data_IF_241235783694
#
_entry.id   IF_241235783694
#
_cell.length_a   1.000
_cell.length_b   1.000
_cell.length_c   1.000
_cell.angle_alpha   90.00
_cell.angle_beta   90.00
_cell.angle_gamma   90.00
#
_symmetry.space_group_name_H-M   'P 1'
#
loop_
_entity.id
_entity.type
_entity.pdbx_description
1 polymer ?
#
# COMPACT_ATOMS: atom_id res chain seq x y z
N UNK A 1 32.16 -0.50 -16.14
CA UNK A 1 32.48 0.21 -15.02
C UNK A 1 31.89 -0.23 -14.12
N UNK A 2 32.26 -1.52 -13.45
CA UNK A 2 32.01 -2.20 -12.22
C UNK A 2 31.34 -0.96 -11.27
N UNK A 3 30.43 -1.18 -10.76
CA UNK A 3 29.09 -0.60 -9.62
C UNK A 3 30.05 -1.46 -8.18
N UNK A 4 30.82 -0.81 -7.71
CA UNK A 4 31.26 -0.97 -6.17
C UNK A 4 29.94 -1.32 -5.22
N UNK A 5 29.72 -2.61 -4.68
CA UNK A 5 28.37 -2.62 -4.20
C UNK A 5 28.27 -2.05 -2.88
N UNK A 6 27.58 -0.70 -3.13
CA UNK A 6 27.13 0.24 -2.08
C UNK A 6 26.51 -0.79 -0.69
N UNK A 7 27.47 -0.62 -0.16
CA UNK A 7 26.91 -1.39 1.27
C UNK A 7 25.93 -0.24 2.03
N UNK A 8 24.71 -0.95 2.71
CA UNK A 8 23.45 0.03 3.32
C UNK A 8 24.17 0.59 4.62
N UNK A 9 23.75 1.74 4.64
CA UNK A 9 24.14 2.95 5.52
C UNK A 9 23.56 2.62 6.84
N UNK A 10 22.48 2.07 6.46
CA UNK A 10 21.47 2.08 7.86
C UNK A 10 20.95 0.39 7.50
N UNK A 11 21.03 -0.94 8.27
CA UNK A 11 19.75 -1.69 8.34
C UNK A 11 19.06 -1.68 9.61
N UNK A 12 17.96 -2.06 9.60
CA UNK A 12 17.12 -2.19 11.08
C UNK A 12 16.27 -3.49 10.51
N UNK A 13 15.38 -4.55 11.70
CA UNK A 13 15.08 -5.33 11.09
C UNK A 13 13.60 -5.74 12.62
N UNK A 14 12.71 -5.62 12.59
CA UNK A 14 11.67 -5.73 13.35
C UNK A 14 10.87 -6.73 12.73
N UNK A 15 10.03 -7.80 14.00
CA UNK A 15 9.16 -8.40 13.59
C UNK A 15 8.26 -7.39 14.16
N UNK A 16 6.93 -7.98 13.30
CA UNK A 16 5.27 -7.36 13.86
C UNK A 16 4.66 -8.69 13.26
N UNK A 17 3.64 -8.78 14.57
CA UNK A 17 2.61 -9.24 14.21
C UNK A 17 1.62 -9.27 13.15
N UNK A 18 1.55 -9.91 12.14
CA UNK A 18 0.71 -9.36 11.42
C UNK A 18 1.07 -10.04 10.00
N UNK A 19 0.08 -10.40 8.92
CA UNK A 19 0.83 -11.17 7.95
C UNK A 19 1.72 -10.07 6.87
N UNK A 20 2.36 -10.45 5.78
CA UNK A 20 2.69 -9.74 5.01
C UNK A 20 2.12 -8.22 4.12
N UNK A 21 0.88 -9.07 3.55
CA UNK A 21 0.40 -7.77 2.96
C UNK A 21 -0.33 -7.23 3.68
N UNK A 22 -0.90 -7.29 5.23
CA UNK A 22 -1.47 -6.05 6.39
C UNK A 22 -0.34 -5.16 6.63
N UNK A 23 0.89 -5.95 6.42
CA UNK A 23 1.93 -4.87 7.26
C UNK A 23 2.24 -3.58 5.76
N UNK A 24 2.43 -4.58 4.83
CA UNK A 24 2.64 -3.86 3.59
C UNK A 24 1.56 -2.59 3.37
N UNK A 25 0.00 -2.89 3.49
CA UNK A 25 -0.94 -2.06 3.67
C UNK A 25 -0.74 -1.68 4.83
N UNK A 26 -0.35 -1.33 5.67
CA UNK A 26 -0.26 -0.61 7.15
C UNK A 26 0.44 0.63 6.80
N UNK A 27 2.57 -0.19 5.95
CA UNK A 27 3.36 0.92 5.63
C UNK A 27 3.48 1.71 4.31
N UNK A 28 2.16 1.34 3.57
CA UNK A 28 1.79 2.86 2.67
C UNK A 28 0.82 3.82 3.00
N UNK A 29 -0.22 3.24 4.15
CA UNK A 29 -1.12 3.93 4.84
C UNK A 29 -0.35 5.34 5.28
N UNK A 30 -0.07 6.44 5.03
CA UNK A 30 0.14 8.04 5.00
C UNK A 30 -0.03 8.60 6.81
N UNK A 31 -1.53 7.81 6.92
CA UNK A 31 -1.19 8.47 8.61
C UNK A 31 -1.11 7.81 9.66
N UNK A 32 -0.25 6.72 9.23
CA UNK A 32 0.60 5.96 9.69
C UNK A 32 1.81 6.26 10.13
N UNK A 33 2.30 6.66 8.95
CA UNK A 33 3.47 7.10 8.82
C UNK A 33 3.43 8.74 9.23
N UNK A 34 2.64 9.72 8.89
CA UNK A 34 2.43 11.00 9.87
C UNK A 34 2.17 10.77 11.29
N UNK A 35 1.39 9.72 11.88
CA UNK A 35 1.58 9.69 13.20
C UNK A 35 2.62 9.53 13.96
N UNK A 36 3.43 8.29 13.48
CA UNK A 36 5.04 8.09 13.61
C UNK A 36 6.15 9.26 13.53
N UNK A 37 5.98 9.89 12.38
CA UNK A 37 6.74 11.26 12.30
C UNK A 37 6.70 12.15 13.70
N UNK A 38 4.97 12.43 13.76
CA UNK A 38 4.80 13.36 14.75
C UNK A 38 5.05 13.41 16.02
N UNK A 39 5.06 11.70 16.22
CA UNK A 39 5.58 11.19 17.61
C UNK A 39 7.50 11.56 18.12
N UNK A 40 7.94 11.92 17.25
CA UNK A 40 9.67 12.71 17.08
C UNK A 40 9.67 14.08 16.81
N UNK A 41 8.14 14.84 16.55
CA UNK A 41 8.25 15.91 16.37
C UNK A 41 8.86 16.34 14.64
N UNK A 42 8.76 15.26 13.74
CA UNK A 42 8.76 15.65 12.45
C UNK A 42 7.26 16.30 11.71
N UNK A 43 7.63 16.66 10.74
CA UNK A 43 6.18 17.01 9.56
C UNK A 43 6.47 16.20 8.51
N UNK A 44 5.37 15.61 8.13
CA UNK A 44 4.60 14.68 7.33
C UNK A 44 3.47 15.39 6.12
N UNK A 45 3.57 14.98 5.01
CA UNK A 45 2.25 15.39 3.87
C UNK A 45 2.49 14.63 3.07
N UNK A 46 1.66 13.81 2.62
CA UNK A 46 1.43 12.97 1.51
C UNK A 46 0.18 13.42 0.54
N UNK A 47 0.17 13.09 -0.79
CA UNK A 47 -0.69 13.67 -1.85
C UNK A 47 -2.34 12.54 -1.27
N UNK A 48 -2.29 11.72 -0.71
CA UNK A 48 -3.49 10.62 -0.08
C UNK A 48 -2.89 10.01 0.81
N UNK A 49 -4.14 9.15 1.23
CA UNK A 49 -4.03 8.34 2.44
C UNK A 49 -3.38 7.26 2.31
N UNK A 50 -3.75 6.14 0.98
CA UNK A 50 -3.28 4.92 0.32
C UNK A 50 -2.26 5.71 -0.48
N UNK A 51 -0.99 5.75 -0.08
CA UNK A 51 -0.15 6.06 -1.14
C UNK A 51 0.35 4.58 -2.12
N UNK A 52 0.91 5.13 -3.49
CA UNK A 52 0.97 4.35 -4.69
C UNK A 52 2.23 4.68 -5.63
N UNK A 53 2.60 3.97 -6.40
CA UNK A 53 4.00 4.29 -7.04
C UNK A 53 3.94 5.32 -7.55
N UNK A 54 4.29 6.34 -7.72
CA UNK A 54 4.93 7.78 -8.35
C UNK A 54 4.23 8.71 -7.24
N UNK A 55 4.09 8.20 -6.35
CA UNK A 55 3.54 9.49 -5.41
C UNK A 55 4.67 10.01 -4.44
N UNK A 56 4.84 11.42 -4.44
CA UNK A 56 5.79 11.86 -3.88
C UNK A 56 5.51 12.56 -2.13
N UNK A 57 5.87 11.90 -1.21
CA UNK A 57 5.72 12.57 0.30
C UNK A 57 6.47 13.40 0.48
N UNK A 58 6.53 14.55 1.65
CA UNK A 58 7.11 15.49 2.00
C UNK A 58 7.64 15.53 2.98
N UNK A 59 8.67 15.40 3.85
CA UNK A 59 9.08 14.92 5.57
C UNK A 59 9.91 16.14 5.81
N UNK A 60 9.70 17.24 7.02
CA UNK A 60 9.84 17.96 7.65
C UNK A 60 10.74 17.38 8.71
N UNK A 61 12.15 16.36 8.49
CA UNK A 61 13.20 15.97 9.28
C UNK A 61 13.52 16.86 10.39
N UNK A 62 13.37 16.45 12.14
CA UNK A 62 14.05 17.21 13.04
C UNK A 62 15.63 16.98 13.35
N UNK A 63 16.87 18.09 13.28
CA UNK A 63 18.00 17.12 13.21
C UNK A 63 18.43 17.85 14.73
N UNK A 64 17.46 18.78 14.79
CA UNK A 64 18.17 19.41 16.24
C UNK A 64 16.98 20.45 16.51
N UNK A 65 17.06 21.09 18.03
CA UNK A 65 16.16 22.15 18.41
C UNK A 65 16.53 23.51 17.46
N UNK A 66 14.72 23.83 16.47
CA UNK A 66 14.89 24.80 15.16
C UNK A 66 15.21 24.18 14.09
N UNK A 67 16.59 23.36 14.19
CA UNK A 67 16.97 22.69 12.85
C UNK A 67 15.95 21.80 12.11
N UNK A 68 15.33 21.67 11.10
CA UNK A 68 14.35 21.22 10.13
C UNK A 68 15.11 20.75 8.94
N UNK A 69 15.20 19.43 8.25
CA UNK A 69 15.58 19.38 6.97
C UNK A 69 14.44 19.07 5.92
N UNK A 70 14.30 19.65 4.41
CA UNK A 70 13.16 19.42 3.83
C UNK A 70 13.57 18.26 3.20
N UNK A 71 12.69 17.31 2.92
CA UNK A 71 13.00 15.92 1.90
C UNK A 71 11.41 15.94 1.59
N UNK A 72 11.71 15.32 0.06
CA UNK A 72 10.90 14.54 -0.63
C UNK A 72 11.21 13.34 -1.23
N UNK A 73 10.61 12.38 -0.84
CA UNK A 73 10.72 11.43 -1.16
C UNK A 73 9.60 10.78 -2.21
N UNK A 74 10.09 10.14 -3.15
CA UNK A 74 9.01 8.98 -4.45
C UNK A 74 9.23 7.93 -3.81
N UNK A 75 7.82 7.32 -4.18
CA UNK A 75 7.53 6.11 -4.03
C UNK A 75 7.80 5.27 -5.24
N UNK A 76 8.84 4.55 -5.62
CA UNK A 76 8.68 3.71 -6.69
C UNK A 76 8.49 2.48 -6.57
N UNK A 77 7.63 1.48 -5.34
CA UNK A 77 7.17 0.65 -5.45
C UNK A 77 6.48 0.29 -4.36
N UNK A 78 5.60 -0.74 -4.15
CA UNK A 78 4.67 -0.85 -3.23
C UNK A 78 4.04 -2.37 -3.65
N UNK A 79 4.31 -3.64 -2.92
CA UNK A 79 3.44 -4.99 -3.21
C UNK A 79 3.79 -5.78 -1.46
N UNK A 80 2.77 -6.68 -1.74
CA UNK A 80 3.18 -7.57 -0.37
C UNK A 80 4.23 -7.84 0.19
N UNK A 81 5.66 -7.83 -0.58
CA UNK A 81 6.87 -8.30 -0.10
C UNK A 81 7.71 -6.71 -0.07
N UNK A 82 6.72 -5.85 -0.03
CA UNK A 82 7.28 -4.32 0.86
C UNK A 82 7.08 -3.26 0.15
N UNK A 83 8.43 -2.60 -0.11
CA UNK A 83 8.15 -1.18 -0.59
C UNK A 83 9.25 -0.14 -0.69
N UNK A 84 9.97 0.30 -1.64
CA UNK A 84 11.07 1.43 -1.98
C UNK A 84 10.86 2.73 -2.28
N UNK A 85 11.22 3.58 -2.09
CA UNK A 85 11.15 4.94 -1.91
C UNK A 85 12.47 5.41 -2.21
N UNK A 86 12.70 6.53 -2.72
CA UNK A 86 14.17 6.89 -3.01
C UNK A 86 13.54 8.89 -3.08
N UNK A 87 14.94 9.26 -2.83
CA UNK A 87 14.91 10.84 -2.04
C UNK A 87 14.98 11.73 -3.73
N UNK A 88 14.15 12.69 -4.06
CA UNK A 88 13.99 13.78 -5.21
C UNK A 88 14.56 15.12 -4.88
N UNK A 89 14.23 15.04 -3.75
CA UNK A 89 14.67 16.79 -3.01
C UNK A 89 15.17 16.57 -1.59
N UNK A 90 16.31 17.05 -1.03
CA UNK A 90 17.32 16.88 -0.19
C UNK A 90 18.06 17.51 0.23
N UNK A 91 18.90 17.48 1.34
CA UNK A 91 20.39 17.55 1.47
C UNK A 91 20.96 16.58 1.12
N UNK A 92 20.59 15.41 1.17
CA UNK A 92 21.25 14.22 0.41
C UNK A 92 21.27 13.93 -0.87
N UNK A 93 22.82 13.95 -1.81
CA UNK A 93 22.52 13.54 -3.59
C UNK A 93 22.11 12.21 -3.74
N UNK A 94 22.00 11.56 -3.08
CA UNK A 94 21.00 10.29 -2.78
C UNK A 94 20.51 9.52 -1.55
N UNK A 95 19.41 8.97 -1.57
CA UNK A 95 19.17 8.50 -0.76
C UNK A 95 17.51 7.11 -1.05
N UNK A 96 17.95 6.27 -0.36
CA UNK A 96 17.33 5.00 -1.52
C UNK A 96 16.90 4.20 0.04
N UNK A 97 15.12 4.15 0.21
CA UNK A 97 14.67 3.42 1.41
C UNK A 97 13.88 1.65 0.78
N UNK A 98 14.91 1.01 1.47
CA UNK A 98 14.12 -0.23 0.74
C UNK A 98 13.55 -0.72 1.91
N UNK A 99 11.96 -1.34 1.91
CA UNK A 99 11.41 -2.38 3.11
C UNK A 99 11.38 -3.82 2.53
N UNK A 100 11.46 -4.76 2.85
CA UNK A 100 11.63 -6.23 2.78
C UNK A 100 10.86 -6.75 4.23
N UNK A 101 9.47 -7.36 3.52
CA UNK A 101 8.67 -7.86 4.49
C UNK A 101 8.84 -9.50 3.66
N UNK A 102 9.44 -10.46 5.02
CA UNK A 102 9.07 -12.15 4.81
C UNK A 102 8.30 -12.80 6.06
N UNK A 103 7.33 -13.49 5.27
CA UNK A 103 6.77 -14.27 6.56
C UNK A 103 7.50 -14.94 7.07
N UNK A 104 7.12 -15.19 8.51
CA UNK A 104 7.56 -15.90 9.65
C UNK A 104 6.88 -16.73 10.14
N UNK A 105 6.80 -17.84 11.46
CA UNK A 105 6.10 -18.48 11.72
C UNK A 105 4.91 -17.58 12.55
N UNK A 106 5.17 -16.85 13.43
CA UNK A 106 4.38 -15.45 13.66
C UNK A 106 4.22 -14.21 13.32
N UNK A 107 3.52 -13.83 11.93
CA UNK A 107 3.35 -12.89 11.37
C UNK A 107 4.89 -12.39 10.69
N UNK A 108 5.39 -11.17 10.57
CA UNK A 108 5.98 -10.51 9.29
C UNK A 108 7.38 -10.20 9.91
N UNK A 109 8.64 -10.76 9.57
CA UNK A 109 10.26 -10.16 9.50
C UNK A 109 10.28 -8.54 8.18
N UNK A 110 9.97 -7.62 8.93
CA UNK A 110 10.49 -6.40 8.64
C UNK A 110 11.71 -5.70 7.85
N UNK A 111 12.45 -5.12 7.14
CA UNK A 111 13.62 -4.86 7.15
C UNK A 111 13.92 -3.95 6.69
N UNK A 112 14.30 -2.83 7.28
CA UNK A 112 14.51 -1.48 6.75
C UNK A 112 15.77 -1.01 6.25
N UNK A 113 16.43 -0.52 4.59
CA UNK A 113 17.61 -0.65 4.30
C UNK A 113 17.45 0.84 3.60
N UNK A 114 18.28 1.50 4.32
CA UNK A 114 18.60 2.52 4.03
C UNK A 114 19.97 2.82 3.75
N UNK A 115 19.74 3.55 2.24
CA UNK A 115 21.37 4.12 1.67
C UNK A 115 21.52 5.27 1.45
N UNK A 116 22.39 5.88 1.73
CA UNK A 116 22.17 7.40 1.15
C UNK A 116 23.54 7.56 1.25
N UNK A 117 23.76 8.76 0.59
CA UNK A 117 25.22 9.57 0.30
C UNK A 117 25.05 10.69 1.64
N UNK A 118 26.07 10.90 2.74
CA UNK A 118 26.45 12.06 3.43
C UNK A 118 27.01 13.70 2.61
N UNK A 119 26.03 14.47 2.93
CA UNK A 119 25.70 15.61 2.13
C UNK A 119 26.87 16.85 2.31
N UNK A 120 28.02 16.31 3.42
CA UNK A 120 28.81 18.01 3.56
C UNK A 120 30.67 17.31 3.29
N UNK A 121 31.51 16.86 2.43
CA UNK A 121 32.81 16.17 2.30
C UNK A 121 33.36 15.77 3.19
N UNK A 122 34.44 14.91 3.25
CA UNK A 122 35.46 14.10 4.06
C UNK A 122 35.55 14.87 5.87
N UNK A 123 35.24 15.96 5.79
CA UNK A 123 35.91 15.96 7.08
C UNK A 123 34.79 16.82 8.42
N UNK A 124 33.36 17.14 7.71
CA UNK A 124 32.15 17.06 7.96
C UNK A 124 31.38 15.72 7.98
N UNK A 125 32.12 14.63 7.42
CA UNK A 125 31.27 13.82 7.21
C UNK A 125 30.79 12.78 8.66
N UNK A 126 31.79 12.53 9.64
CA UNK A 126 31.58 12.06 10.56
C UNK A 126 30.82 12.37 11.49
N UNK A 127 30.93 13.21 12.27
CA UNK A 127 29.82 14.48 12.92
C UNK A 127 27.90 13.97 12.20
N UNK A 128 27.89 14.78 10.76
CA UNK A 128 27.22 14.78 10.06
C UNK A 128 25.95 13.32 9.98
N UNK A 129 27.40 12.39 9.81
CA UNK A 129 26.37 10.93 9.75
C UNK A 129 26.08 10.43 11.24
N UNK A 130 26.89 10.47 11.92
CA UNK A 130 26.20 9.73 13.21
C UNK A 130 25.24 10.62 13.45
N UNK A 131 24.19 11.95 13.44
CA UNK A 131 23.68 12.57 13.87
C UNK A 131 22.36 12.01 13.16
N UNK A 132 22.90 12.06 11.58
CA UNK A 132 21.60 11.87 10.60
C UNK A 132 21.54 9.94 10.95
N UNK A 133 22.93 9.44 11.10
CA UNK A 133 22.09 7.77 11.19
C UNK A 133 21.08 8.23 13.03
N UNK A 134 21.62 8.69 13.25
CA UNK A 134 20.97 8.77 15.24
C UNK A 134 19.22 9.30 15.00
N UNK A 135 18.99 10.01 13.91
CA UNK A 135 18.04 10.84 13.46
C UNK A 135 17.23 9.55 13.22
N UNK A 136 17.61 8.97 12.11
CA UNK A 136 17.00 8.12 11.41
C UNK A 136 17.08 6.55 12.02
N UNK A 137 17.35 6.06 12.81
CA UNK A 137 17.32 5.28 13.50
C UNK A 137 16.14 5.11 14.57
N UNK A 138 15.70 6.60 15.10
CA UNK A 138 14.64 7.40 15.57
C UNK A 138 13.37 7.12 15.16
N UNK A 139 13.62 7.86 13.71
CA UNK A 139 12.36 7.56 12.77
C UNK A 139 11.74 5.76 12.70
N UNK A 140 12.75 4.91 12.25
CA UNK A 140 12.58 3.72 11.95
C UNK A 140 11.87 2.75 13.21
N UNK A 141 12.33 3.23 14.42
CA UNK A 141 12.03 2.91 15.53
C UNK A 141 10.19 3.59 16.20
N UNK A 142 10.00 4.63 15.81
CA UNK A 142 8.82 5.36 15.98
C UNK A 142 7.76 4.76 14.68
N UNK A 143 8.47 4.66 13.83
CA UNK A 143 7.34 3.73 12.54
C UNK A 143 6.93 1.90 13.46
N UNK A 144 7.91 1.70 13.68
CA UNK A 144 7.91 0.49 14.04
C UNK A 144 7.18 0.17 15.55
N UNK A 145 7.13 1.11 16.03
CA UNK A 145 6.33 1.23 17.22
C UNK A 145 4.36 1.53 16.80
N UNK A 146 4.65 2.55 15.79
CA UNK A 146 3.04 2.90 15.36
C UNK A 146 2.33 1.59 14.76
N UNK A 147 3.12 0.78 13.43
CA UNK A 147 2.82 -0.15 13.20
C UNK A 147 2.46 -1.03 14.27
N UNK A 148 2.71 -1.81 15.20
CA UNK A 148 2.62 -2.65 15.99
C UNK A 148 1.63 -2.58 16.84
N UNK A 149 0.96 -1.18 16.61
CA UNK A 149 0.00 -0.37 17.63
C UNK A 149 -1.53 -0.91 16.54
N UNK A 150 -0.90 0.13 15.31
CA UNK A 150 -2.22 -0.64 14.17
C UNK A 150 -2.44 -1.68 14.15
N UNK A 151 -1.51 -2.68 13.89
CA UNK A 151 -1.78 -4.10 13.92
C UNK A 151 -2.60 -4.49 15.12
N UNK A 152 -2.35 -4.12 16.56
CA UNK A 152 -3.31 -4.88 17.30
C UNK A 152 -4.36 -4.14 17.13
N UNK A 153 -4.85 -2.66 16.57
CA UNK A 153 -5.95 -2.22 16.50
C UNK A 153 -7.19 -2.94 15.39
N UNK A 154 -6.22 -3.16 14.37
CA UNK A 154 -6.79 -4.54 13.42
C UNK A 154 -7.31 -5.93 14.09
N UNK A 155 -6.74 -6.27 14.96
CA UNK A 155 -7.29 -6.97 15.58
C UNK A 155 -8.71 -7.58 15.83
N UNK A 156 -9.18 -8.47 14.83
CA UNK A 156 -10.72 -8.54 14.92
C UNK A 156 -11.33 -7.61 13.91
N UNK A 157 -10.86 -6.47 13.66
CA UNK A 157 -11.45 -5.70 12.61
C UNK A 157 -12.14 -6.39 11.81
N UNK A 158 -13.26 -5.75 10.84
CA UNK A 158 -14.13 -6.18 9.40
C UNK A 158 -13.29 -6.34 8.54
N UNK A 159 -13.34 -7.46 8.12
CA UNK A 159 -13.21 -7.33 6.55
C UNK A 159 -13.79 -7.24 5.69
N UNK A 160 -13.41 -6.26 4.21
CA UNK A 160 -14.23 -5.95 3.23
C UNK A 160 -13.57 -6.56 2.13
N UNK A 161 -14.45 -7.53 1.30
CA UNK A 161 -13.41 -8.52 0.07
C UNK A 161 -13.93 -7.43 -1.27
N UNK A 162 -12.91 -6.84 -2.05
CA UNK A 162 -13.34 -6.66 -3.29
C UNK A 162 -12.67 -7.75 -4.51
N UNK A 163 -13.63 -7.56 -5.75
CA UNK A 163 -13.49 -8.67 -6.22
C UNK A 163 -12.51 -8.09 -7.80
N UNK A 164 -11.38 -8.05 -8.18
CA UNK A 164 -11.13 -8.44 -9.47
C UNK A 164 -11.76 -9.50 -10.48
N UNK A 165 -12.69 -8.99 -11.12
CA UNK A 165 -13.07 -9.88 -11.77
C UNK A 165 -12.30 -9.82 -12.93
N UNK A 166 -11.89 -11.14 -13.38
CA UNK A 166 -10.83 -11.08 -15.06
C UNK A 166 -11.45 -11.72 -15.83
N UNK A 167 -11.54 -11.11 -17.32
CA UNK A 167 -12.06 -12.06 -18.40
C UNK A 167 -10.93 -11.32 -19.31
N UNK A 168 -10.57 -11.91 -20.28
CA UNK A 168 -9.99 -11.88 -21.72
C UNK A 168 -9.15 -10.50 -21.64
N UNK A 169 -8.08 -9.84 -20.74
CA UNK A 169 -7.31 -9.32 -20.20
C UNK A 169 -7.93 -8.33 -19.84
N UNK A 170 -9.26 -7.95 -19.56
CA UNK A 170 -10.01 -6.71 -18.77
C UNK A 170 -10.54 -7.32 -17.83
N UNK A 171 -10.68 -6.23 -16.42
CA UNK A 171 -11.52 -6.29 -15.25
C UNK A 171 -12.71 -5.84 -15.00
N UNK A 172 -13.79 -6.15 -14.40
CA UNK A 172 -15.16 -5.54 -14.59
C UNK A 172 -14.59 -4.45 -13.16
N UNK A 173 -14.79 -3.11 -13.69
CA UNK A 173 -15.36 -2.04 -12.55
C UNK A 173 -17.24 -1.66 -12.92
N UNK A 174 -17.38 -1.30 -11.23
CA UNK A 174 -18.34 -0.91 -10.98
C UNK A 174 -19.07 0.38 -10.56
N UNK A 175 -19.59 0.90 -11.36
CA UNK A 175 -19.96 2.32 -11.12
C UNK A 175 -20.76 2.80 -9.58
N UNK A 176 -20.42 3.31 -8.67
CA UNK A 176 -21.33 3.52 -7.20
C UNK A 176 -22.61 3.99 -7.34
N UNK A 177 -23.54 3.76 -7.11
CA UNK A 177 -24.82 4.16 -6.79
C UNK A 177 -25.23 5.10 -5.69
N UNK A 178 -24.38 4.93 -4.51
CA UNK A 178 -24.31 5.56 -3.62
C UNK A 178 -23.33 5.66 -2.67
N UNK A 179 -22.57 5.85 -1.32
CA UNK A 179 -23.81 7.23 -0.80
C UNK A 179 -23.07 8.44 -2.05
N UNK A 180 -23.90 9.46 -2.04
CA UNK A 180 -23.74 10.74 -2.64
C UNK A 180 -22.04 11.02 -3.03
N UNK A 181 -21.32 11.34 -2.00
CA UNK A 181 -19.83 11.76 -2.01
C UNK A 181 -19.09 10.67 -3.15
N UNK A 182 -19.87 9.71 -2.97
CA UNK A 182 -19.28 8.38 -3.51
C UNK A 182 -19.57 7.78 -4.88
N UNK A 183 -20.87 8.79 -5.27
CA UNK A 183 -21.81 8.57 -6.27
C UNK A 183 -21.17 9.02 -7.55
N UNK A 184 -21.18 8.00 -8.45
CA UNK A 184 -20.82 8.39 -9.78
C UNK A 184 -18.93 7.77 -10.37
N UNK A 185 -18.73 7.58 -8.93
CA UNK A 185 -17.01 6.95 -8.86
C UNK A 185 -16.98 4.97 -8.87
N UNK A 186 -15.75 4.56 -9.77
CA UNK A 186 -15.15 3.56 -9.57
C UNK A 186 -14.97 2.52 -9.03
N UNK A 187 -15.57 1.34 -8.34
CA UNK A 187 -15.05 0.33 -7.62
C UNK A 187 -14.78 -1.15 -8.49
N UNK A 188 -13.88 -1.91 -7.44
CA UNK A 188 -14.33 -3.48 -7.77
C UNK A 188 -15.39 -3.90 -6.40
N UNK A 189 -16.34 -4.97 -7.13
CA UNK A 189 -17.62 -5.07 -6.89
C UNK A 189 -17.18 -5.84 -5.21
N UNK A 190 -17.83 -5.85 -4.06
CA UNK A 190 -17.62 -6.71 -3.38
C UNK A 190 -17.95 -6.10 -2.27
N UNK A 191 -18.24 -6.63 -0.83
CA UNK A 191 -19.12 -6.39 0.46
C UNK A 191 -18.48 -6.98 1.43
N UNK A 192 -18.82 -6.82 2.79
CA UNK A 192 -18.56 -7.63 4.16
C UNK A 192 -18.61 -8.82 4.19
N UNK A 193 -17.04 -9.40 4.81
CA UNK A 193 -17.55 -10.62 4.93
C UNK A 193 -18.58 -10.86 5.96
N UNK A 194 -18.91 -11.74 6.16
CA UNK A 194 -20.15 -12.46 7.29
C UNK A 194 -19.34 -12.72 8.37
N UNK A 195 -20.06 -13.21 9.46
CA UNK A 195 -19.55 -14.00 10.85
C UNK A 195 -19.72 -15.41 10.28
N UNK A 196 -18.25 -16.23 10.40
CA UNK A 196 -18.02 -17.15 9.49
C UNK A 196 -17.90 -17.79 8.83
N UNK A 197 -18.31 -16.75 7.54
CA UNK A 197 -18.20 -17.10 6.07
C UNK A 197 -16.49 -16.70 6.14
N UNK A 198 -16.30 -17.57 4.82
CA UNK A 198 -15.05 -17.54 3.92
C UNK A 198 -14.50 -16.32 3.00
N UNK A 199 -13.35 -16.31 3.03
CA UNK A 199 -13.21 -14.69 1.83
C UNK A 199 -13.47 -15.29 0.61
N UNK A 200 -13.46 -15.78 -0.07
CA UNK A 200 -14.07 -16.76 -0.88
C UNK A 200 -15.23 -17.06 -1.39
N UNK A 201 -16.17 -17.25 -0.40
CA UNK A 201 -17.36 -17.47 -0.34
C UNK A 201 -17.67 -15.85 -0.35
N UNK A 202 -17.44 -14.92 0.62
CA UNK A 202 -18.33 -13.39 0.58
C UNK A 202 -17.74 -13.06 -0.87
N UNK A 203 -16.53 -13.60 -1.78
CA UNK A 203 -16.47 -12.91 -3.14
C UNK A 203 -17.84 -13.61 -4.32
N UNK A 204 -18.39 -15.10 -3.88
CA UNK A 204 -19.08 -15.59 -4.34
C UNK A 204 -20.07 -14.99 -3.98
N UNK A 205 -20.68 -15.00 -2.94
CA UNK A 205 -21.90 -14.28 -2.54
C UNK A 205 -22.03 -12.84 -3.20
N UNK A 206 -21.24 -11.58 -3.12
CA UNK A 206 -21.47 -10.50 -3.24
C UNK A 206 -21.64 -10.63 -4.63
N UNK A 207 -20.85 -11.13 -5.57
CA UNK A 207 -20.83 -11.34 -6.97
C UNK A 207 -22.23 -11.85 -7.65
N UNK A 208 -23.16 -12.46 -6.67
CA UNK A 208 -24.35 -13.19 -7.32
C UNK A 208 -25.17 -12.06 -7.01
N UNK A 209 -25.11 -11.38 -5.47
CA UNK A 209 -25.75 -10.20 -5.15
C UNK A 209 -25.58 -8.89 -5.97
N UNK A 210 -24.46 -8.71 -6.16
CA UNK A 210 -24.64 -7.21 -6.59
C UNK A 210 -24.24 -7.38 -8.50
N UNK A 211 -24.06 -8.56 -8.70
CA UNK A 211 -23.91 -8.86 -10.68
C UNK A 211 -24.44 -9.60 -11.32
N UNK A 212 -25.48 -10.65 -10.17
CA UNK A 212 -25.92 -11.97 -10.57
C UNK A 212 -25.25 -13.11 -11.25
N UNK A 213 -24.19 -12.87 -11.33
CA UNK A 213 -23.08 -14.11 -11.78
C UNK A 213 -22.47 -14.92 -10.86
N UNK A 214 -22.02 -15.95 -11.20
CA UNK A 214 -20.93 -17.21 -10.62
C UNK A 214 -19.73 -16.62 -10.59
N UNK A 215 -18.32 -16.70 -9.72
CA UNK A 215 -17.42 -16.74 -10.06
C UNK A 215 -16.68 -17.49 -9.11
N UNK A 216 -15.32 -17.40 -9.61
CA UNK A 216 -14.32 -18.50 -8.98
C UNK A 216 -13.04 -17.65 -8.69
N UNK A 217 -12.86 -17.51 -7.18
CA UNK A 217 -11.72 -16.70 -6.57
C UNK A 217 -10.86 -17.89 -6.26
N UNK A 218 -9.56 -16.81 -7.01
CA UNK A 218 -8.50 -17.53 -7.86
C UNK A 218 -7.64 -17.40 -6.61
N UNK A 219 -6.98 -16.33 -5.91
CA UNK A 219 -6.68 -15.73 -4.39
C UNK A 219 -6.66 -13.90 -4.66
N UNK A 220 -5.04 -13.85 -3.89
CA UNK A 220 -5.44 -12.22 -2.98
C UNK A 220 -4.56 -11.57 -4.05
N UNK A 221 -4.95 -10.44 -4.17
CA UNK A 221 -4.29 -9.28 -5.34
C UNK A 221 -3.37 -8.19 -3.99
N UNK A 222 -2.59 -7.43 -4.58
CA UNK A 222 -1.85 -6.70 -3.73
C UNK A 222 -2.09 -7.04 -2.22
N UNK A 223 -2.06 -5.38 -1.66
CA UNK A 223 -1.59 -5.56 -0.06
C UNK A 223 -3.38 -5.33 0.77
N UNK A 224 -3.02 -5.75 1.96
CA UNK A 224 -4.67 -5.55 2.20
C UNK A 224 -4.75 -3.68 2.63
N UNK A 225 -5.54 -3.20 2.42
CA UNK A 225 -5.34 -1.74 2.57
C UNK A 225 -6.55 -1.43 3.44
N UNK A 226 -5.91 -0.57 4.70
CA UNK A 226 -6.37 -0.22 5.87
C UNK A 226 -7.85 1.31 5.42
N UNK A 227 -9.03 0.56 5.60
CA UNK A 227 -10.02 1.38 5.74
C UNK A 227 -10.66 1.85 7.54
N UNK A 228 -12.10 2.57 6.71
CA UNK A 228 -12.35 3.10 8.29
C UNK A 228 -13.89 3.01 7.93
N UNK A 229 -14.47 2.03 9.20
CA UNK A 229 -13.53 0.80 9.80
C UNK A 229 -13.20 -0.36 8.97
N UNK A 230 -11.99 -0.64 9.43
CA UNK A 230 -11.72 -2.26 8.72
C UNK A 230 -10.56 -2.78 7.68
N UNK A 231 -10.44 -3.38 7.14
CA UNK A 231 -9.31 -4.16 5.73
C UNK A 231 -10.32 -4.42 4.52
N UNK A 232 -9.89 -3.44 3.35
CA UNK A 232 -9.94 -4.32 2.45
C UNK A 232 -9.09 -5.00 1.48
N UNK A 233 -10.00 -6.41 1.12
CA UNK A 233 -8.96 -7.47 0.64
C UNK A 233 -9.45 -7.98 -0.83
N UNK A 234 -8.51 -7.41 -1.61
CA UNK A 234 -9.03 -7.34 -3.30
C UNK A 234 -8.72 -9.09 -3.20
N UNK A 235 -9.59 -9.61 -4.19
CA UNK A 235 -9.04 -10.96 -4.62
C UNK A 235 -9.77 -11.19 -6.25
N UNK A 236 -8.45 -11.82 -7.16
CA UNK A 236 -8.46 -12.23 -8.44
C UNK A 236 -9.79 -13.54 -8.58
N UNK A 237 -10.21 -13.04 -9.35
CA UNK A 237 -11.53 -14.21 -9.81
C UNK A 237 -11.55 -14.37 -10.77
N UNK A 238 -12.30 -15.32 -11.80
CA UNK A 238 -12.92 -15.30 -13.19
C UNK A 238 -14.68 -15.95 -13.23
N UNK A 239 -15.07 -15.23 -14.25
CA UNK A 239 -16.38 -15.94 -14.07
C UNK A 239 -16.28 -17.85 -14.15
N UNK A 240 -17.34 -18.51 -13.76
CA UNK A 240 -17.86 -19.68 -13.19
C UNK A 240 -17.75 -20.29 -14.66
N UNK A 241 -17.62 -21.11 -14.83
CA UNK A 241 -18.19 -22.18 -16.57
C UNK A 241 -19.68 -22.00 -16.41
N UNK A 242 -19.99 -21.50 -17.46
CA UNK A 242 -21.24 -20.95 -17.89
C UNK A 242 -22.20 -20.12 -17.21
N UNK A 243 -21.68 -19.02 -16.19
CA UNK A 243 -21.88 -17.89 -16.15
C UNK A 243 -22.96 -17.19 -16.51
N UNK A 244 -23.31 -16.44 -16.42
CA UNK A 244 -24.00 -15.17 -16.36
C UNK A 244 -23.44 -14.16 -16.41
N UNK A 245 -23.84 -13.40 -17.80
CA UNK A 245 -23.03 -12.03 -17.89
C UNK A 245 -23.64 -10.71 -16.86
N UNK A 246 -22.81 -10.27 -16.23
CA UNK A 246 -22.97 -9.29 -15.21
C UNK A 246 -23.42 -8.42 -15.60
N UNK A 247 -24.52 -7.77 -15.15
CA UNK A 247 -25.13 -7.05 -14.83
C UNK A 247 -25.32 -5.97 -13.44
N UNK A 248 -25.50 -4.77 -13.90
CA UNK A 248 -25.61 -3.68 -12.46
C UNK A 248 -26.85 -3.99 -11.67
N UNK A 249 -26.82 -4.85 -10.54
CA UNK A 249 -27.93 -5.28 -9.73
C UNK A 249 -28.11 -3.99 -8.66
N UNK A 250 -26.47 -3.86 -8.11
CA UNK A 250 -26.47 -2.74 -6.90
C UNK A 250 -26.01 -1.12 -7.30
N UNK A 251 -25.36 -1.42 -8.82
CA UNK A 251 -24.49 -0.54 -8.82
C UNK A 251 -25.62 0.52 -10.32
N UNK A 252 -24.74 1.50 -11.06
CA UNK A 252 -25.08 2.05 -11.69
C UNK A 252 -24.81 2.20 -12.99
N UNK A 253 -23.60 1.68 -13.30
CA UNK A 253 -23.24 1.16 -14.53
C UNK A 253 -21.88 -0.09 -14.10
N UNK A 254 -21.46 -0.90 -15.26
CA UNK A 254 -20.41 -1.68 -15.45
C UNK A 254 -19.85 -1.26 -16.37
N UNK A 255 -18.26 -1.72 -16.43
CA UNK A 255 -17.21 -1.81 -17.38
C UNK A 255 -16.26 -2.56 -17.60
N UNK A 256 -15.99 -3.54 -18.51
CA UNK A 256 -14.82 -4.26 -18.54
C UNK A 256 -13.47 -3.48 -18.96
N UNK A 257 -12.50 -3.05 -17.91
CA UNK A 257 -11.82 -2.04 -18.69
C UNK A 257 -10.26 -2.67 -18.53
N UNK A 258 -9.55 -2.61 -19.90
CA UNK A 258 -8.26 -2.81 -20.09
C UNK A 258 -6.92 -2.21 -19.23
N UNK A 259 -6.17 -2.51 -19.30
CA UNK A 259 -4.87 -1.92 -18.54
C UNK A 259 -4.63 -0.41 -18.80
N UNK A 260 -4.80 -0.34 -20.15
CA UNK A 260 -4.64 0.92 -20.11
C UNK A 260 -5.74 2.28 -20.37
N UNK A 261 -6.78 1.84 -20.29
CA UNK A 261 -8.17 2.57 -19.18
C UNK A 261 -8.49 2.41 -17.82
N UNK A 262 -7.66 1.79 -17.16
CA UNK A 262 -7.69 1.98 -15.87
C UNK A 262 -7.30 3.35 -15.27
N UNK A 263 -5.98 4.28 -15.83
CA UNK A 263 -5.79 5.35 -15.37
C UNK A 263 -7.07 6.37 -15.46
N UNK A 264 -8.40 6.30 -16.16
CA UNK A 264 -9.00 6.96 -17.02
C UNK A 264 -10.20 7.05 -16.18
N UNK A 265 -10.55 6.19 -14.91
CA UNK A 265 -11.37 5.66 -14.05
C UNK A 265 -11.23 6.82 -13.06
N UNK A 266 -12.27 6.99 -12.76
CA UNK A 266 -12.30 8.31 -11.21
C UNK A 266 -12.70 6.91 -10.01
N UNK A 267 -11.74 6.49 -9.61
CA UNK A 267 -11.58 5.26 -8.49
C UNK A 267 -11.74 5.79 -7.44
N UNK A 268 -12.97 5.15 -6.84
CA UNK A 268 -12.62 5.71 -4.99
C UNK A 268 -11.41 5.28 -4.67
N UNK A 269 -10.89 5.82 -3.88
CA UNK A 269 -10.00 6.38 -2.76
C UNK A 269 -8.93 4.55 -2.17
N UNK A 270 -9.58 4.07 -2.25
CA UNK A 270 -9.38 2.75 -1.98
C UNK A 270 -8.67 1.59 -3.02
N UNK A 271 -9.32 1.27 -3.93
CA UNK A 271 -9.25 0.78 -5.29
C UNK A 271 -8.46 1.53 -6.28
N UNK A 272 -8.44 3.18 -6.14
CA UNK A 272 -7.15 3.17 -6.97
C UNK A 272 -5.72 2.91 -6.07
N UNK A 273 -5.39 2.51 -4.90
CA UNK A 273 -4.41 2.16 -4.70
C UNK A 273 -3.66 0.75 -4.96
N UNK A 274 -4.37 -0.34 -5.66
CA UNK A 274 -4.02 -1.28 -6.37
C UNK A 274 -4.13 -1.37 -7.85
N UNK A 275 -4.77 -0.05 -8.43
CA UNK A 275 -4.29 -0.33 -9.90
C UNK A 275 -3.01 -0.36 -10.37
N UNK A 276 -2.34 -0.27 -9.78
CA UNK A 276 -0.74 -1.01 -10.23
C UNK A 276 -1.10 -2.86 -10.13
N UNK A 277 -1.44 -3.12 -9.15
CA UNK A 277 -1.05 -4.62 -9.12
C UNK A 277 -2.21 -5.03 -10.27
N UNK A 278 -3.68 -4.52 -10.35
CA UNK A 278 -4.65 -4.58 -11.79
C UNK A 278 -3.76 -4.66 -13.10
N UNK A 279 -2.76 -3.56 -13.27
CA UNK A 279 -2.31 -3.37 -14.16
C UNK A 279 -0.94 -4.31 -14.84
N UNK A 280 -0.47 -5.31 -13.60
CA UNK A 280 0.32 -6.17 -13.67
C UNK A 280 -0.19 -7.74 -14.01
N UNK A 281 -1.39 -7.54 -13.22
CA UNK A 281 -2.11 -8.73 -13.08
C UNK A 281 -2.55 -9.21 -14.78
N UNK A 282 -3.26 -7.69 -15.48
CA UNK A 282 -3.60 -7.61 -16.66
C UNK A 282 -2.68 -7.97 -17.94
N UNK A 283 -1.34 -7.52 -18.07
CA UNK A 283 -0.66 -7.62 -18.94
C UNK A 283 0.52 -8.77 -18.81
N UNK A 284 -0.14 -9.79 -17.77
CA UNK A 284 0.70 -10.94 -17.72
C UNK A 284 2.16 -10.83 -17.41
N UNK A 285 2.26 -9.80 -16.83
CA UNK A 285 3.85 -9.64 -15.85
C UNK A 285 3.82 -10.03 -14.49
N UNK A 286 3.52 -11.61 -14.12
CA UNK A 286 3.65 -11.74 -12.78
C UNK A 286 4.69 -13.04 -12.68
#
# INVERSE_FOLDING_TARGET
>A
MRRSPVVPALRSTTLIDAPPRTVAGLLRDSEVAAEALARDGHRFTAPARLLVPGDEVRLGARLLPGIRLPLTTRITAISPAGMTSVLTRGPARELVHTVTLTPTATGTRLVDELMWTAPWGPLGRIGDALLLRRMVRRLLAARAGVLTERVAALAGASVVVATALVRDGRVLAAQRSRPPELAGQWELPGGRVEAGESEPDAVARECREELGTDVRAIGRLGTDLPIAPGLLRVHRAEPAPGAAEPRALEHSALRWVGADELADLDWVAADRAVLADLTELLTGRT
#
